data_IF_695032126068
#
_entry.id   IF_695032126068
#
_cell.length_a   1.000
_cell.length_b   1.000
_cell.length_c   1.000
_cell.angle_alpha   90.00
_cell.angle_beta   90.00
_cell.angle_gamma   90.00
#
_symmetry.space_group_name_H-M   'P 1'
#
loop_
_entity.id
_entity.type
_entity.pdbx_description
1 polymer ?
#
# COMPACT_ATOMS: atom_id res chain seq x y z
N UNK A 1 -11.04 -0.07 -14.31
CA UNK A 1 -10.94 -0.38 -12.81
C UNK A 1 -11.86 0.61 -12.14
N UNK A 2 -11.93 0.67 -10.76
CA UNK A 2 -12.81 1.89 -10.37
C UNK A 2 -11.74 2.67 -10.11
N UNK A 3 -11.70 3.96 -10.18
CA UNK A 3 -10.88 4.98 -9.68
C UNK A 3 -11.62 5.21 -7.86
N UNK A 4 -9.77 5.43 -7.33
CA UNK A 4 -9.96 6.23 -5.72
C UNK A 4 -10.66 7.53 -5.95
N UNK A 5 -11.64 7.96 -5.23
CA UNK A 5 -12.24 8.98 -4.69
C UNK A 5 -11.23 9.85 -3.95
N UNK A 6 -11.92 11.11 -4.06
CA UNK A 6 -10.93 12.22 -3.10
C UNK A 6 -10.91 11.80 -1.66
N UNK A 7 -11.93 11.46 -1.05
CA UNK A 7 -12.19 10.73 0.17
C UNK A 7 -11.10 10.22 0.91
N UNK A 8 -10.89 8.87 -0.49
CA UNK A 8 -9.73 7.73 -0.22
C UNK A 8 -8.47 8.01 -0.19
N UNK A 9 -8.04 8.61 -1.19
CA UNK A 9 -6.75 9.75 -1.66
C UNK A 9 -6.31 10.37 0.29
N UNK A 10 -7.31 11.20 0.46
CA UNK A 10 -7.10 11.74 1.86
C UNK A 10 -7.39 10.66 3.24
N UNK A 11 -7.94 9.57 3.14
CA UNK A 11 -7.75 8.57 4.01
C UNK A 11 -6.77 7.73 3.90
N UNK A 12 -5.73 7.33 2.75
CA UNK A 12 -4.74 7.08 2.65
C UNK A 12 -3.61 7.77 3.34
N UNK A 13 -3.49 9.43 3.28
CA UNK A 13 -2.52 10.36 3.41
C UNK A 13 -2.94 10.11 4.81
N UNK A 14 -4.01 10.38 5.61
CA UNK A 14 -4.25 10.21 6.52
C UNK A 14 -3.73 9.21 7.42
N UNK A 15 -4.15 7.79 6.69
CA UNK A 15 -2.97 6.92 7.43
C UNK A 15 -1.92 6.67 7.38
N UNK A 16 -1.43 7.03 6.53
CA UNK A 16 0.23 7.50 6.33
C UNK A 16 0.55 8.08 7.38
N UNK A 17 0.12 9.31 7.63
CA UNK A 17 0.21 10.70 8.50
C UNK A 17 0.44 9.97 10.25
N UNK A 18 -0.56 9.18 10.12
CA UNK A 18 -0.41 8.34 11.50
C UNK A 18 0.42 7.60 12.05
N UNK A 19 1.21 7.17 11.42
CA UNK A 19 2.59 6.17 11.10
C UNK A 19 3.83 6.80 11.92
N UNK A 20 4.34 5.77 12.69
CA UNK A 20 5.16 6.19 13.37
C UNK A 20 6.59 6.32 12.50
N UNK A 21 7.60 7.37 12.54
CA UNK A 21 8.80 8.00 12.02
C UNK A 21 9.69 6.12 11.14
N UNK A 22 9.52 5.30 12.26
CA UNK A 22 9.89 4.05 12.16
C UNK A 22 9.32 2.76 11.50
N UNK A 23 8.33 2.95 10.65
CA UNK A 23 7.73 2.43 10.13
C UNK A 23 7.86 2.19 8.30
N UNK A 24 7.70 1.04 7.99
CA UNK A 24 8.46 0.76 6.78
C UNK A 24 7.68 0.99 5.79
N UNK A 25 6.41 1.80 5.79
CA UNK A 25 5.69 2.56 4.82
C UNK A 25 6.09 4.06 4.76
N UNK A 26 7.28 4.31 3.81
CA UNK A 26 7.74 5.65 3.63
C UNK A 26 7.31 6.61 2.89
N UNK A 27 6.49 6.61 1.75
CA UNK A 27 5.72 7.12 1.28
C UNK A 27 4.81 6.58 0.15
N UNK A 28 3.51 7.19 -0.49
CA UNK A 28 2.58 6.74 -1.38
C UNK A 28 2.60 7.76 -2.94
N UNK A 29 2.20 7.27 -3.47
CA UNK A 29 1.83 8.40 -4.81
C UNK A 29 0.62 8.26 -5.61
N UNK A 30 0.67 8.86 -6.31
CA UNK A 30 -1.15 8.42 -7.35
C UNK A 30 -0.34 9.10 -8.69
N UNK A 31 -1.27 8.59 -9.61
CA UNK A 31 -1.06 9.53 -11.12
C UNK A 31 -2.19 9.78 -11.11
N UNK A 32 -2.49 11.12 -11.33
CA UNK A 32 -3.79 11.35 -12.37
C UNK A 32 -5.09 12.40 -11.30
N UNK A 33 -5.81 12.98 -11.38
CA UNK A 33 -6.84 13.81 -10.64
C UNK A 33 -7.90 12.29 -10.04
N UNK A 34 -8.35 11.45 -11.34
CA UNK A 34 -9.02 9.85 -10.57
C UNK A 34 -7.99 8.84 -10.98
N UNK A 35 -7.04 8.92 -10.09
CA UNK A 35 -6.05 7.55 -9.90
C UNK A 35 -7.12 6.54 -9.90
N UNK A 36 -6.53 5.50 -10.88
CA UNK A 36 -6.83 3.69 -10.60
C UNK A 36 -6.19 2.99 -9.57
N UNK A 37 -4.69 3.61 -9.59
CA UNK A 37 -3.85 3.29 -8.57
C UNK A 37 -3.28 3.73 -7.96
N UNK A 38 -2.86 3.53 -6.65
CA UNK A 38 -2.16 4.36 -5.49
C UNK A 38 -0.66 3.46 -5.47
N UNK A 39 0.29 3.38 -5.65
CA UNK A 39 1.27 3.10 -5.05
C UNK A 39 1.86 3.57 -3.87
N UNK A 40 2.30 2.34 -3.09
CA UNK A 40 2.38 2.95 -1.65
C UNK A 40 4.44 2.20 -1.83
N UNK A 41 5.13 3.02 -1.08
CA UNK A 41 7.01 2.62 -1.23
C UNK A 41 6.91 2.44 0.40
N UNK A 42 7.37 1.68 0.32
CA UNK A 42 8.30 0.64 1.67
C UNK A 42 9.93 1.03 1.97
N UNK A 43 10.21 1.78 2.90
CA UNK A 43 11.67 1.75 3.37
C UNK A 43 12.62 0.31 4.16
N UNK A 44 13.50 -0.39 4.32
CA UNK A 44 14.46 -0.35 5.08
C UNK A 44 15.11 -1.20 4.32
N UNK A 45 15.65 -2.31 3.26
CA UNK A 45 16.41 -3.22 2.82
C UNK A 45 16.21 -3.31 0.91
N UNK A 46 15.08 -3.00 0.80
CA UNK A 46 14.75 -3.17 -0.94
C UNK A 46 13.29 -2.30 -0.83
N UNK A 47 13.89 -1.40 -1.65
CA UNK A 47 12.95 -0.09 -1.93
C UNK A 47 11.68 -1.09 -3.44
N UNK A 48 10.54 -1.76 -2.47
CA UNK A 48 9.36 -1.89 -3.51
C UNK A 48 8.37 -1.13 -3.20
N UNK A 49 7.58 -1.51 -4.52
CA UNK A 49 6.46 -0.61 -4.84
C UNK A 49 4.91 -1.78 -4.91
N UNK A 50 3.86 -1.11 -4.01
CA UNK A 50 2.74 -1.69 -3.50
C UNK A 50 1.65 -1.23 -4.42
N UNK A 51 1.58 -1.49 -5.67
CA UNK A 51 0.21 -1.00 -6.36
C UNK A 51 -1.42 -1.20 -5.95
N UNK A 52 -1.93 -0.86 -5.22
CA UNK A 52 -3.36 -0.67 -4.50
C UNK A 52 -4.07 -0.03 -5.57
N UNK A 53 -5.15 -1.23 -5.65
CA UNK A 53 -5.97 -0.87 -6.48
C UNK A 53 -7.64 -1.16 -6.11
N UNK A 54 -8.34 -0.44 -6.44
CA UNK A 54 -9.85 -1.06 -5.92
C UNK A 54 -10.21 -2.16 -6.47
N UNK A 55 -11.08 -2.70 -6.23
CA UNK A 55 -12.22 -4.23 -6.96
C UNK A 55 -13.32 -4.14 -6.47
N UNK A 56 -14.66 -4.99 -6.93
CA UNK A 56 -15.71 -4.93 -6.88
C UNK A 56 -15.89 -5.30 -5.21
N UNK A 57 -15.41 -5.68 -4.46
CA UNK A 57 -15.57 -6.01 -3.02
C UNK A 57 -14.41 -5.02 -2.14
N UNK A 58 -14.34 -4.70 -2.59
CA UNK A 58 -13.04 -3.64 -1.89
C UNK A 58 -11.62 -3.38 -2.26
N UNK A 59 -10.21 -3.86 -1.75
CA UNK A 59 -9.11 -2.99 -2.13
C UNK A 59 -8.40 -4.07 -2.12
N UNK A 60 -7.06 -4.01 -2.92
CA UNK A 60 -6.17 -5.00 -3.88
C UNK A 60 -4.99 -4.19 -4.20
N UNK A 61 -4.46 -4.80 -2.93
CA UNK A 61 -2.83 -4.32 -2.87
C UNK A 61 -2.06 -5.57 -3.25
N UNK A 62 -1.32 -5.62 -4.72
CA UNK A 62 -0.51 -6.39 -5.57
C UNK A 62 0.70 -5.65 -4.98
N UNK A 63 1.86 -6.83 -5.20
CA UNK A 63 3.68 -6.74 -5.23
C UNK A 63 3.63 -6.08 -6.57
N UNK A 64 4.82 -5.59 -7.27
CA UNK A 64 5.54 -5.24 -7.87
C UNK A 64 5.11 -6.01 -9.28
N UNK A 65 5.33 -7.18 -9.11
CA UNK A 65 5.26 -8.44 -10.06
C UNK A 65 3.90 -8.88 -10.31
N UNK A 66 2.47 -7.84 -9.69
CA UNK A 66 1.48 -8.78 -9.41
C UNK A 66 1.24 -9.95 -8.94
N UNK A 67 2.26 -10.67 -8.11
CA UNK A 67 2.07 -12.39 -7.76
C UNK A 67 1.19 -12.15 -6.05
N UNK A 68 1.34 -11.46 -5.41
CA UNK A 68 0.78 -11.13 -4.16
C UNK A 68 0.14 -10.41 -3.60
N UNK A 69 -1.64 -10.92 -3.77
CA UNK A 69 -2.59 -10.07 -3.74
C UNK A 69 -3.26 -9.97 -2.19
N UNK A 70 -3.03 -8.86 -1.56
CA UNK A 70 -4.09 -8.80 -0.38
C UNK A 70 -5.63 -8.25 -1.06
N UNK A 71 -6.19 -8.64 -0.80
CA UNK A 71 -7.57 -8.36 -0.31
C UNK A 71 -8.13 -7.71 0.81
N UNK A 72 -8.37 -6.72 0.71
CA UNK A 72 -9.27 -6.16 2.29
C UNK A 72 -10.77 -5.42 1.95
N UNK A 73 -11.56 -5.30 2.79
CA UNK A 73 -12.87 -4.17 2.56
C UNK A 73 -12.15 -3.32 3.16
N UNK A 74 -11.69 -2.55 3.76
CA UNK A 74 -11.13 -1.63 3.94
C UNK A 74 -10.07 -1.07 3.84
N UNK A 75 -9.39 0.33 4.16
CA UNK A 75 -7.80 0.70 3.48
C UNK A 75 -7.11 0.41 4.62
N UNK A 76 -7.31 0.38 5.59
CA UNK A 76 -6.92 0.20 7.35
C UNK A 76 -6.92 -0.92 7.06
N UNK A 77 -7.33 -2.12 6.73
CA UNK A 77 -7.00 -3.55 6.64
C UNK A 77 -5.78 -3.91 6.07
N UNK A 78 -5.93 -3.14 4.64
CA UNK A 78 -5.18 -3.05 3.61
C UNK A 78 -4.16 -2.55 3.66
N UNK A 79 -3.57 -1.39 4.94
CA UNK A 79 -2.17 -1.11 5.20
C UNK A 79 -1.74 -2.38 6.56
N UNK A 80 -2.18 -2.50 6.88
CA UNK A 80 -1.99 -3.57 8.12
C UNK A 80 -1.52 -5.32 7.43
N UNK A 81 -1.83 -5.50 5.79
CA UNK A 81 -1.64 -6.27 4.99
C UNK A 81 -0.41 -6.00 3.95
N UNK A 82 -0.28 -4.69 4.09
CA UNK A 82 1.19 -4.16 3.87
C UNK A 82 2.40 -4.70 4.98
N UNK A 83 2.01 -4.33 6.14
CA UNK A 83 3.01 -4.98 7.37
C UNK A 83 3.15 -6.80 7.42
N UNK A 84 1.62 -7.17 7.17
CA UNK A 84 2.06 -8.22 7.00
C UNK A 84 2.68 -9.43 6.30
N UNK A 85 3.45 -8.78 4.89
CA UNK A 85 3.66 -9.00 4.22
C UNK A 85 4.86 -9.91 4.16
N UNK A 86 4.88 -11.70 4.40
CA UNK A 86 5.89 -12.13 4.85
C UNK A 86 7.55 -11.94 4.00
N UNK A 87 8.68 -11.63 4.65
CA UNK A 87 9.75 -11.69 3.49
C UNK A 87 10.49 -10.52 3.57
N UNK A 88 10.56 -9.83 4.62
CA UNK A 88 11.07 -8.12 4.86
C UNK A 88 12.13 -8.78 5.82
N UNK A 89 11.72 -9.73 6.88
CA UNK A 89 12.23 -10.03 8.14
C UNK A 89 13.59 -10.94 8.60
N UNK A 90 13.77 -11.27 7.14
CA UNK A 90 15.04 -12.09 7.23
C UNK A 90 15.81 -12.02 5.77
N UNK A 91 16.55 -10.94 5.87
CA UNK A 91 17.91 -10.33 5.44
C UNK A 91 18.29 -9.76 6.38
N UNK A 92 18.36 -9.60 7.09
CA UNK A 92 20.05 -9.53 8.17
C UNK A 92 20.99 -10.72 7.89
N UNK A 93 22.07 -10.20 6.55
CA UNK A 93 22.81 -11.15 6.56
C UNK A 93 23.80 -10.46 7.29
N UNK A 94 24.17 -11.11 8.68
CA UNK A 94 25.41 -11.11 9.18
C UNK A 94 26.71 -11.31 8.18
#
# INVERSE_FOLDING_TARGET
MNPFTASEIDEIDRLWRQLPIEHMWTGWATAGEAPEQVWIFRTRAHWRRFPLTKSARGYVLADEKGRRMFRSATLEDLLQAVEAIPGLADTVQD
#
